data_IF_529729632085
#
_entry.id   IF_529729632085
#
_cell.length_a   1.000
_cell.length_b   1.000
_cell.length_c   1.000
_cell.angle_alpha   90.00
_cell.angle_beta   90.00
_cell.angle_gamma   90.00
#
_symmetry.space_group_name_H-M   'P 1'
#
loop_
_entity.id
_entity.type
_entity.pdbx_description
1 polymer ?
#
# COMPACT_ATOMS: atom_id res chain seq x y z
N UNK A 1 28.97 -48.52 -0.10
CA UNK A 1 27.85 -47.92 -0.69
C UNK A 1 27.92 -46.50 -0.12
N UNK A 2 27.24 -45.80 -0.75
CA UNK A 2 27.70 -44.45 -0.51
C UNK A 2 26.95 -43.87 0.75
N UNK A 3 27.80 -43.17 1.53
CA UNK A 3 27.32 -42.35 2.62
C UNK A 3 26.92 -40.72 1.36
N UNK A 4 25.33 -40.74 1.78
CA UNK A 4 24.68 -39.16 1.68
C UNK A 4 25.30 -38.40 2.57
N UNK A 5 25.84 -37.20 2.44
CA UNK A 5 26.83 -36.13 2.68
C UNK A 5 24.93 -35.31 3.05
N UNK A 6 24.28 -35.48 4.70
CA UNK A 6 23.79 -34.48 5.12
C UNK A 6 24.83 -33.10 5.03
N UNK A 7 24.74 -32.45 3.84
CA UNK A 7 25.41 -31.28 3.82
C UNK A 7 24.66 -29.76 5.12
N UNK A 8 25.16 -30.11 6.56
CA UNK A 8 24.79 -29.41 7.63
C UNK A 8 25.45 -27.75 6.79
N UNK A 9 24.41 -27.03 6.09
CA UNK A 9 25.46 -25.69 6.15
C UNK A 9 25.53 -24.86 7.31
N UNK A 10 27.08 -25.58 7.74
CA UNK A 10 27.71 -24.83 9.07
C UNK A 10 28.05 -22.98 8.70
N UNK A 11 27.29 -22.40 8.67
CA UNK A 11 27.34 -20.72 8.52
C UNK A 11 28.15 -20.07 10.21
N UNK A 12 29.07 -20.03 9.44
CA UNK A 12 30.04 -19.06 10.92
C UNK A 12 29.58 -18.11 11.75
N UNK A 13 29.42 -17.59 13.05
CA UNK A 13 29.23 -16.43 13.44
C UNK A 13 29.52 -15.23 12.80
N UNK A 14 30.92 -14.99 11.75
CA UNK A 14 30.33 -13.98 11.41
C UNK A 14 29.72 -13.57 10.37
N UNK A 15 29.54 -14.55 9.47
CA UNK A 15 28.59 -14.58 8.20
C UNK A 15 27.31 -14.71 8.76
N UNK A 16 26.99 -14.91 9.71
CA UNK A 16 25.98 -14.56 10.49
C UNK A 16 25.13 -13.51 10.47
N UNK A 17 26.39 -12.49 11.90
CA UNK A 17 26.55 -11.56 11.91
C UNK A 17 26.71 -10.28 10.85
N UNK A 18 27.60 -10.83 9.27
CA UNK A 18 26.92 -10.32 7.88
C UNK A 18 25.77 -10.10 7.31
N UNK A 19 25.12 -11.54 7.67
CA UNK A 19 24.22 -11.23 6.62
C UNK A 19 22.69 -10.80 7.83
N UNK A 20 22.85 -10.48 8.85
CA UNK A 20 21.70 -9.94 9.74
C UNK A 20 21.97 -8.54 9.46
N UNK A 21 23.52 -7.74 9.79
CA UNK A 21 23.47 -6.41 9.71
C UNK A 21 23.47 -6.29 8.26
N UNK A 22 23.45 -6.47 7.18
CA UNK A 22 22.82 -6.62 5.67
C UNK A 22 21.54 -6.34 5.46
N UNK A 23 20.76 -7.12 6.41
CA UNK A 23 18.76 -7.82 6.56
C UNK A 23 18.78 -5.76 7.12
N UNK A 24 19.29 -6.28 8.24
CA UNK A 24 19.18 -4.78 8.99
C UNK A 24 18.46 -3.29 8.12
N UNK A 25 20.04 -3.21 7.23
CA UNK A 25 20.33 -2.02 6.40
C UNK A 25 18.97 -2.12 5.69
N UNK A 26 18.97 -3.24 4.98
CA UNK A 26 17.91 -3.71 3.83
C UNK A 26 16.65 -2.51 4.54
N UNK A 27 16.30 -3.15 6.05
CA UNK A 27 15.06 -2.66 6.41
C UNK A 27 14.52 -0.97 6.70
N UNK A 28 15.79 -0.62 7.36
CA UNK A 28 16.21 0.71 7.36
C UNK A 28 15.77 1.35 6.01
N UNK A 29 16.65 1.41 4.98
CA UNK A 29 15.54 1.82 4.34
C UNK A 29 14.60 1.76 3.88
N UNK A 30 13.76 0.99 4.06
CA UNK A 30 12.12 0.92 4.19
C UNK A 30 11.64 2.14 5.23
N UNK A 31 12.13 1.78 6.04
CA UNK A 31 11.84 3.01 7.41
C UNK A 31 11.74 4.41 6.87
N UNK A 32 13.07 4.53 6.33
CA UNK A 32 13.63 5.82 5.86
C UNK A 32 12.27 6.32 4.54
N UNK A 33 12.20 5.49 3.88
CA UNK A 33 10.81 5.07 2.55
C UNK A 33 9.61 5.88 2.92
N UNK A 34 9.29 5.49 4.22
CA UNK A 34 8.48 5.67 5.08
C UNK A 34 8.17 7.16 5.48
N UNK A 35 9.54 7.33 6.23
CA UNK A 35 9.42 8.94 6.61
C UNK A 35 9.42 10.15 5.27
N UNK A 36 9.56 10.17 4.42
CA UNK A 36 9.58 10.69 3.26
C UNK A 36 8.39 10.74 2.83
N UNK A 37 7.52 9.66 2.48
CA UNK A 37 6.07 9.39 2.52
C UNK A 37 5.53 10.16 3.34
N UNK A 38 5.27 10.29 4.84
CA UNK A 38 4.90 11.05 5.74
C UNK A 38 4.93 12.36 5.95
N UNK A 39 6.00 12.58 5.53
CA UNK A 39 6.56 14.06 5.81
C UNK A 39 5.45 14.77 4.64
N UNK A 40 5.49 14.33 3.32
CA UNK A 40 4.62 14.53 2.16
C UNK A 40 3.47 14.86 2.64
N UNK A 41 2.77 13.77 3.34
CA UNK A 41 1.61 13.79 3.49
C UNK A 41 0.94 14.82 4.75
N UNK A 42 2.33 14.85 5.68
CA UNK A 42 2.34 15.93 6.74
C UNK A 42 1.96 17.40 6.30
N UNK A 43 2.80 17.46 5.30
CA UNK A 43 2.50 19.22 4.29
C UNK A 43 1.32 19.21 3.82
N UNK A 44 0.71 18.31 2.82
CA UNK A 44 -0.43 18.05 2.54
C UNK A 44 -1.69 18.24 3.66
N UNK A 45 -1.50 17.61 4.81
CA UNK A 45 -2.54 17.65 5.67
C UNK A 45 -2.73 18.79 5.99
N UNK A 46 -1.32 19.57 6.49
CA UNK A 46 -0.99 21.40 7.31
C UNK A 46 -1.57 21.76 6.35
N UNK A 47 -1.01 21.78 4.92
CA UNK A 47 -1.57 22.89 4.26
C UNK A 47 -2.51 23.37 3.62
N UNK A 48 -3.83 22.10 4.09
CA UNK A 48 -5.25 21.58 4.00
C UNK A 48 -5.61 22.48 4.97
N UNK A 49 -5.45 22.34 6.45
CA UNK A 49 -5.77 22.89 7.45
C UNK A 49 -5.34 24.46 7.69
N UNK A 50 -4.47 25.12 6.74
CA UNK A 50 -4.12 26.34 6.77
C UNK A 50 -4.97 27.32 5.53
N UNK A 51 -5.21 26.59 4.70
CA UNK A 51 -5.30 26.91 3.59
C UNK A 51 -7.02 26.98 3.20
N UNK A 52 -7.61 25.74 3.50
CA UNK A 52 -9.16 25.80 3.41
C UNK A 52 -10.01 25.87 4.54
N UNK A 53 -11.18 25.79 4.51
CA UNK A 53 -12.09 25.19 5.73
C UNK A 53 -12.26 24.10 6.23
N UNK A 54 -11.55 23.12 5.60
CA UNK A 54 -11.87 21.90 5.87
C UNK A 54 -10.62 20.71 5.62
N UNK A 55 -10.42 19.67 6.22
CA UNK A 55 -9.34 19.01 6.38
C UNK A 55 -9.74 17.68 5.93
N UNK A 56 -8.96 16.92 4.61
CA UNK A 56 -9.59 15.91 3.99
C UNK A 56 -8.97 14.44 4.71
N UNK A 57 -7.43 14.98 5.95
CA UNK A 57 -7.01 13.66 6.43
C UNK A 57 -7.32 13.77 7.35
N UNK A 58 -7.99 12.24 8.29
CA UNK A 58 -8.50 12.20 9.46
C UNK A 58 -7.29 11.78 10.57
N UNK A 59 -6.52 10.55 9.93
CA UNK A 59 -5.56 9.59 10.42
C UNK A 59 -4.23 9.71 9.44
N UNK A 60 -3.30 9.26 9.82
CA UNK A 60 -2.31 8.51 9.41
C UNK A 60 -1.35 7.50 9.94
N UNK A 61 -1.38 6.03 9.31
CA UNK A 61 -0.36 5.40 10.00
C UNK A 61 0.59 4.20 9.20
N UNK A 62 1.57 4.54 9.65
CA UNK A 62 2.76 3.51 8.74
C UNK A 62 3.24 2.48 9.86
N UNK A 63 3.25 1.80 8.56
CA UNK A 63 4.39 0.45 9.37
C UNK A 63 5.47 -0.13 8.21
N UNK A 64 6.81 -0.80 9.28
CA UNK A 64 7.52 -1.68 8.21
C UNK A 64 6.92 -3.32 8.26
N UNK A 65 6.78 -4.48 7.34
CA UNK A 65 6.44 -5.47 7.47
C UNK A 65 7.61 -6.03 8.63
N UNK A 66 7.33 -6.87 9.77
CA UNK A 66 7.85 -7.46 10.69
C UNK A 66 9.02 -8.81 9.54
N UNK A 67 10.22 -9.00 9.88
CA UNK A 67 11.39 -9.81 9.53
C UNK A 67 10.35 -11.49 9.33
N UNK A 68 9.71 -11.74 10.30
CA UNK A 68 8.86 -12.96 10.26
C UNK A 68 7.72 -12.88 8.47
N UNK A 69 7.13 -11.83 8.51
CA UNK A 69 5.59 -11.89 7.73
C UNK A 69 6.36 -11.41 6.40
N UNK A 70 7.51 -11.17 6.27
CA UNK A 70 8.86 -10.76 5.07
C UNK A 70 8.64 -12.15 4.80
N UNK A 71 9.72 -13.03 6.08
CA UNK A 71 10.10 -14.40 5.28
C UNK A 71 8.79 -15.35 4.90
N UNK A 72 8.06 -14.89 5.69
CA UNK A 72 6.39 -16.17 5.58
C UNK A 72 5.74 -15.58 3.87
N UNK A 73 5.85 -14.16 3.59
CA UNK A 73 5.57 -13.81 2.10
C UNK A 73 6.59 -14.66 0.98
N UNK A 74 8.02 -14.22 1.33
CA UNK A 74 9.07 -14.92 0.71
C UNK A 74 9.12 -16.41 0.02
N UNK A 75 8.82 -16.95 1.14
CA UNK A 75 7.96 -18.40 0.86
C UNK A 75 6.55 -18.96 0.71
N UNK A 76 5.74 -18.10 0.85
CA UNK A 76 4.35 -18.48 -0.21
C UNK A 76 4.40 -17.75 -1.30
N UNK A 77 5.43 -17.15 -1.61
CA UNK A 77 5.44 -16.44 -3.10
C UNK A 77 6.48 -17.57 -3.77
N UNK A 78 7.19 -18.56 -3.43
CA UNK A 78 8.21 -19.41 -3.89
C UNK A 78 9.60 -18.24 -4.30
N UNK A 79 9.46 -17.10 -3.51
CA UNK A 79 10.73 -16.56 -3.74
C UNK A 79 12.43 -16.92 -3.66
N UNK A 80 13.35 -17.40 -4.75
CA UNK A 80 14.23 -17.25 -4.62
C UNK A 80 15.04 -16.14 -3.35
N UNK A 81 16.19 -17.10 -2.42
CA UNK A 81 16.34 -16.40 -1.46
C UNK A 81 17.42 -15.28 -2.01
N UNK A 82 17.39 -14.04 -1.50
CA UNK A 82 18.14 -12.75 -1.97
C UNK A 82 17.70 -11.50 -1.40
N UNK A 83 17.89 -10.25 -1.43
CA UNK A 83 17.82 -8.92 -0.73
C UNK A 83 17.40 -8.51 -1.99
N UNK A 84 17.78 -8.28 -3.39
CA UNK A 84 17.30 -8.05 -4.87
C UNK A 84 16.05 -8.68 -5.38
N UNK A 85 15.81 -9.69 -5.21
CA UNK A 85 14.65 -10.53 -5.00
C UNK A 85 13.78 -9.92 -4.64
N UNK A 86 13.76 -9.95 -3.42
CA UNK A 86 13.01 -9.33 -2.71
C UNK A 86 12.28 -7.78 -2.73
N UNK A 87 12.96 -7.18 -2.92
CA UNK A 87 13.41 -5.95 -3.72
C UNK A 87 12.17 -5.40 -4.81
N UNK A 88 12.78 -6.68 -5.52
CA UNK A 88 12.04 -6.78 -6.84
C UNK A 88 10.34 -6.94 -6.91
N UNK A 89 10.17 -8.00 -5.92
CA UNK A 89 8.75 -8.84 -5.90
C UNK A 89 7.74 -8.51 -4.75
N UNK A 90 8.52 -7.98 -3.70
CA UNK A 90 7.82 -7.64 -3.02
C UNK A 90 7.85 -6.24 -2.00
N UNK A 91 6.53 -4.92 -3.06
CA UNK A 91 6.06 -3.58 -2.72
C UNK A 91 5.86 -3.35 -1.55
N UNK A 92 5.06 -4.23 -0.50
CA UNK A 92 4.86 -4.14 0.05
C UNK A 92 5.39 -4.07 1.74
N UNK A 93 6.64 -3.87 1.58
CA UNK A 93 7.45 -4.08 2.64
C UNK A 93 7.30 -2.64 3.71
N UNK A 94 7.62 -1.98 3.14
CA UNK A 94 6.89 -0.42 3.71
C UNK A 94 5.41 -0.52 3.14
N UNK A 95 4.65 0.08 4.15
CA UNK A 95 3.07 0.27 4.05
C UNK A 95 2.60 1.72 4.96
N UNK A 96 2.00 2.67 4.10
CA UNK A 96 1.40 3.86 4.94
C UNK A 96 -0.02 3.29 4.45
N UNK A 97 -0.90 3.85 5.52
CA UNK A 97 -2.27 3.92 5.78
C UNK A 97 -3.37 5.10 5.62
N UNK A 98 -3.74 5.73 4.86
CA UNK A 98 -4.55 7.30 4.93
C UNK A 98 -5.62 7.01 4.83
N UNK A 99 -6.22 7.73 6.09
CA UNK A 99 -8.02 7.69 6.36
C UNK A 99 -8.32 9.42 6.41
N UNK A 100 -9.27 9.34 5.38
CA UNK A 100 -9.87 10.64 4.47
C UNK A 100 -11.18 10.66 5.04
N UNK A 101 -11.84 11.66 5.20
CA UNK A 101 -13.24 11.47 5.47
C UNK A 101 -14.08 11.22 4.47
N UNK A 102 -14.14 11.82 3.47
CA UNK A 102 -14.86 11.33 2.06
C UNK A 102 -14.12 10.65 0.94
N UNK A 103 -14.70 9.48 0.33
CA UNK A 103 -13.93 9.10 -0.93
C UNK A 103 -13.65 9.99 -1.94
N UNK A 104 -14.53 11.45 -1.92
CA UNK A 104 -13.63 12.63 -2.91
C UNK A 104 -12.13 12.92 -2.35
N UNK A 105 -11.85 12.90 -1.10
CA UNK A 105 -10.62 13.54 -0.52
C UNK A 105 -9.84 11.50 -0.31
N UNK A 106 -10.17 11.09 -1.03
CA UNK A 106 -9.00 9.52 -0.96
C UNK A 106 -8.83 10.15 -2.77
N UNK A 107 -9.51 10.13 -3.30
CA UNK A 107 -8.54 10.80 -4.67
C UNK A 107 -8.28 11.50 -5.23
N UNK A 108 -8.20 12.97 -4.43
CA UNK A 108 -7.98 14.04 -4.20
C UNK A 108 -6.38 13.69 -3.20
N UNK A 109 -6.07 13.47 -2.55
CA UNK A 109 -5.39 12.87 -2.22
C UNK A 109 -4.26 12.25 -2.25
N UNK A 110 -4.54 11.19 -2.91
CA UNK A 110 -4.21 10.12 -4.44
C UNK A 110 -2.91 10.97 -5.35
N UNK A 111 -4.10 12.03 -5.92
CA UNK A 111 -3.74 12.89 -7.91
C UNK A 111 -2.19 13.94 -6.53
N UNK A 112 -2.89 14.36 -5.68
CA UNK A 112 -1.53 15.61 -5.08
C UNK A 112 -0.48 14.51 -5.09
N UNK A 113 -0.27 13.64 -3.95
CA UNK A 113 0.97 12.46 -3.66
C UNK A 113 1.68 12.31 -5.12
N UNK A 114 0.62 12.15 -5.89
CA UNK A 114 1.31 11.39 -7.09
C UNK A 114 1.72 12.51 -8.50
N UNK A 115 1.06 14.10 -7.94
CA UNK A 115 2.03 14.65 -8.96
C UNK A 115 3.07 15.53 -8.10
N UNK A 116 3.59 15.01 -7.63
CA UNK A 116 4.97 15.28 -7.20
C UNK A 116 5.93 14.36 -7.01
N UNK A 117 6.90 15.64 -8.06
CA UNK A 117 8.08 15.32 -8.97
C UNK A 117 8.91 14.21 -8.50
N UNK A 118 9.06 14.11 -7.04
CA UNK A 118 10.40 12.90 -7.03
C UNK A 118 9.31 11.88 -6.21
N UNK A 119 8.14 11.46 -7.25
CA UNK A 119 6.66 10.34 -6.43
C UNK A 119 6.64 9.81 -7.57
N UNK A 120 7.42 8.22 -7.90
CA UNK A 120 6.87 7.54 -9.06
C UNK A 120 5.97 6.88 -8.85
N UNK A 121 4.74 6.90 -9.57
CA UNK A 121 3.40 5.61 -9.52
C UNK A 121 3.99 4.35 -10.31
N UNK A 122 4.20 3.15 -9.62
CA UNK A 122 4.56 2.01 -9.72
C UNK A 122 3.20 1.37 -10.37
N UNK A 123 2.04 1.46 -9.59
CA UNK A 123 0.72 0.26 -9.38
C UNK A 123 -0.39 1.07 -8.98
N UNK A 124 -1.97 0.99 -9.75
CA UNK A 124 -2.69 1.11 -8.50
C UNK A 124 -3.52 0.45 -8.90
N UNK A 125 -4.24 -0.01 -7.72
CA UNK A 125 -5.78 -0.68 -7.78
C UNK A 125 -6.58 -0.09 -6.48
N UNK A 126 -7.93 -0.58 -7.67
CA UNK A 126 -8.63 0.85 -7.16
C UNK A 126 -9.54 -0.01 -7.04
N UNK A 127 -10.15 -0.44 -5.01
CA UNK A 127 -11.20 -1.18 -4.96
C UNK A 127 -12.12 -0.43 -4.53
N UNK A 128 -12.16 0.51 -4.41
CA UNK A 128 -13.33 1.76 -4.27
C UNK A 128 -14.29 1.40 -5.50
N UNK A 129 -13.81 1.83 -6.75
CA UNK A 129 -14.32 1.59 -7.89
C UNK A 129 -14.74 -0.15 -8.28
N UNK A 130 -14.10 -0.77 -7.56
CA UNK A 130 -14.56 -2.00 -8.21
C UNK A 130 -14.11 -2.93 -6.91
N UNK A 131 -14.73 -3.05 -6.08
CA UNK A 131 -14.66 -3.64 -4.65
C UNK A 131 -14.66 -5.46 -4.56
N UNK A 132 -13.74 -5.79 -4.18
CA UNK A 132 -13.80 -7.58 -4.15
C UNK A 132 -14.84 -8.21 -3.39
N UNK A 133 -15.09 -9.25 -3.89
CA UNK A 133 -16.17 -9.64 -4.18
C UNK A 133 -16.98 -10.21 -1.97
N UNK A 134 -15.91 -10.00 -1.17
CA UNK A 134 -15.89 -9.89 0.21
C UNK A 134 -16.60 -8.47 0.44
N UNK A 135 -16.45 -7.30 -0.06
CA UNK A 135 -17.27 -6.31 0.26
C UNK A 135 -16.05 -5.30 0.63
N UNK A 136 -14.24 -5.55 0.28
CA UNK A 136 -13.44 -5.11 0.52
C UNK A 136 -13.50 -3.77 -0.24
N UNK A 137 -12.88 -2.31 0.26
CA UNK A 137 -12.90 -1.55 -0.31
C UNK A 137 -11.61 -0.72 -0.04
N UNK A 138 -10.70 0.01 -0.88
CA UNK A 138 -9.76 0.82 -0.64
C UNK A 138 -9.43 1.41 -1.79
N UNK A 139 -8.38 1.88 -2.15
CA UNK A 139 -7.79 2.67 -3.22
C UNK A 139 -6.00 2.22 -2.95
N UNK A 140 -5.87 1.31 -3.50
CA UNK A 140 -3.92 1.02 -3.26
C UNK A 140 -3.18 1.66 -4.13
N UNK A 141 -1.77 2.50 -4.11
CA UNK A 141 -1.00 2.76 -4.58
C UNK A 141 0.14 2.40 -4.54
N UNK A 142 1.04 1.96 -5.00
CA UNK A 142 2.29 1.45 -5.00
C UNK A 142 3.29 2.90 -5.48
N UNK A 143 3.82 3.53 -4.92
CA UNK A 143 4.70 4.81 -5.01
C UNK A 143 5.86 4.03 -4.74
N UNK A 144 7.16 4.92 -5.44
CA UNK A 144 8.53 4.88 -4.87
C UNK A 144 9.41 6.18 -4.93
N UNK A 145 10.02 6.44 -3.75
CA UNK A 145 10.45 7.74 -3.44
C UNK A 145 12.08 7.20 -3.39
N UNK A 146 13.20 8.66 -3.79
CA UNK A 146 14.21 8.10 -3.04
C UNK A 146 14.53 8.53 -1.91
N UNK A 147 15.20 7.69 -1.46
CA UNK A 147 16.01 7.75 -0.24
C UNK A 147 17.30 7.82 0.25
N UNK A 148 18.18 9.40 0.44
CA UNK A 148 19.45 9.74 0.33
C UNK A 148 20.43 9.43 1.78
N UNK A 149 20.70 7.66 1.34
CA UNK A 149 21.82 7.88 2.56
C UNK A 149 23.23 8.20 2.09
N UNK A 150 24.53 7.88 3.07
CA UNK A 150 25.89 8.21 2.70
C UNK A 150 25.98 7.51 1.74
N UNK A 151 25.82 6.22 1.64
CA UNK A 151 25.95 5.15 0.30
C UNK A 151 26.06 5.69 -0.96
N UNK A 152 24.73 6.73 -0.93
CA UNK A 152 24.23 7.25 -2.17
C UNK A 152 22.14 7.25 -2.26
N UNK A 153 21.71 7.53 -3.63
CA UNK A 153 20.66 7.84 -3.88
C UNK A 153 20.04 5.85 -3.62
N UNK A 154 18.50 5.22 -2.84
CA UNK A 154 18.03 4.72 -3.08
C UNK A 154 16.53 4.50 -3.36
N UNK A 155 16.04 3.99 -4.31
CA UNK A 155 14.50 3.97 -4.76
C UNK A 155 13.66 2.83 -3.87
N UNK A 156 12.70 3.49 -3.25
CA UNK A 156 11.80 2.68 -2.28
C UNK A 156 10.43 1.98 -2.64
N UNK A 157 10.29 1.36 -3.10
CA UNK A 157 8.95 1.35 -3.20
C UNK A 157 8.13 1.22 -1.51
N UNK A 158 6.78 1.93 -1.56
CA UNK A 158 5.90 2.03 -0.31
C UNK A 158 4.57 2.01 -0.73
N UNK A 159 3.57 0.86 -0.48
CA UNK A 159 2.47 0.58 -0.37
C UNK A 159 2.01 1.68 0.34
N UNK A 160 0.72 2.53 -0.46
CA UNK A 160 -0.03 3.43 0.47
C UNK A 160 -1.52 3.00 -0.11
N UNK A 161 -1.98 2.98 1.17
CA UNK A 161 -3.69 2.50 1.00
C UNK A 161 -4.94 3.47 1.64
N UNK A 162 -5.33 4.02 0.70
CA UNK A 162 -5.97 5.17 1.04
C UNK A 162 -7.69 4.89 1.30
N UNK A 163 -7.95 5.56 2.30
CA UNK A 163 -9.51 4.81 2.56
C UNK A 163 -10.30 5.59 3.53
N UNK A 164 -11.67 5.63 3.36
CA UNK A 164 -12.57 6.29 4.16
C UNK A 164 -12.16 5.88 5.67
N UNK A 165 -13.27 6.35 6.55
CA UNK A 165 -13.32 6.28 7.86
C UNK A 165 -13.76 5.25 7.83
N UNK A 166 -15.13 4.61 7.00
CA UNK A 166 -16.05 3.20 7.46
C UNK A 166 -15.64 2.27 6.81
N UNK A 167 -14.64 2.19 5.41
CA UNK A 167 -13.35 1.46 4.96
C UNK A 167 -12.87 0.83 5.63
N UNK A 168 -12.19 2.06 6.53
CA UNK A 168 -10.84 1.54 7.56
C UNK A 168 -11.05 0.71 8.42
N UNK A 169 -12.99 1.07 9.48
CA UNK A 169 -13.79 0.28 10.57
C UNK A 169 -13.86 -1.43 9.87
N UNK A 170 -14.14 -1.09 8.80
CA UNK A 170 -15.19 -2.03 8.29
C UNK A 170 -13.60 -3.83 7.79
N UNK A 171 -12.52 -2.65 6.83
CA UNK A 171 -11.31 -3.81 6.89
C UNK A 171 -10.43 -4.36 7.70
N UNK A 172 -10.49 -3.23 9.45
CA UNK A 172 -10.35 -3.71 10.61
C UNK A 172 -11.10 -5.17 11.46
N UNK A 173 -12.25 -4.74 10.99
CA UNK A 173 -13.08 -6.06 11.64
C UNK A 173 -12.91 -7.58 11.06
N UNK A 174 -13.10 -7.10 9.37
CA UNK A 174 -13.08 -8.19 8.61
C UNK A 174 -11.67 -8.99 8.88
N UNK A 175 -10.31 -8.39 8.95
CA UNK A 175 -8.74 -8.84 9.30
C UNK A 175 -8.69 -9.53 10.50
N UNK A 176 -9.54 -8.93 11.93
CA UNK A 176 -9.56 -9.34 13.04
C UNK A 176 -10.32 -11.24 12.63
N UNK A 177 -11.46 -11.05 12.13
CA UNK A 177 -12.14 -12.44 11.97
C UNK A 177 -11.52 -13.12 11.93
N UNK A 178 -10.96 -12.70 10.16
CA UNK A 178 -10.18 -13.61 9.50
C UNK A 178 -9.00 -14.45 10.51
N UNK A 179 -8.29 -13.99 11.06
CA UNK A 179 -7.20 -13.87 12.38
C UNK A 179 -7.91 -14.79 12.90
N UNK A 180 -8.71 -14.51 13.47
CA UNK A 180 -9.27 -15.24 14.82
C UNK A 180 -9.56 -16.97 14.18
N UNK A 181 -10.58 -17.24 13.02
CA UNK A 181 -10.94 -18.00 12.38
C UNK A 181 -9.91 -18.85 11.37
N UNK A 182 -8.13 -18.36 11.82
CA UNK A 182 -7.45 -19.03 10.96
C UNK A 182 -8.29 -18.98 9.21
N UNK A 183 -8.64 -18.20 9.13
CA UNK A 183 -8.97 -18.01 7.58
C UNK A 183 -10.29 -18.71 6.87
N UNK A 184 -11.06 -19.77 8.04
CA UNK A 184 -12.20 -20.58 7.83
C UNK A 184 -13.16 -19.79 8.51
N UNK A 185 -13.61 -18.27 7.70
CA UNK A 185 -14.74 -18.12 8.29
C UNK A 185 -16.14 -18.58 8.13
N UNK A 186 -17.01 -18.75 8.79
CA UNK A 186 -18.30 -19.46 8.30
C UNK A 186 -18.96 -17.99 7.34
N UNK A 187 -19.69 -19.14 6.71
CA UNK A 187 -20.39 -18.19 5.09
C UNK A 187 -21.64 -17.25 5.66
N UNK A 188 -22.24 -17.28 6.77
CA UNK A 188 -23.36 -16.49 7.29
C UNK A 188 -22.66 -15.30 7.67
N UNK A 189 -21.19 -15.35 8.22
CA UNK A 189 -20.69 -14.07 8.73
C UNK A 189 -19.94 -13.75 7.93
N UNK A 190 -19.49 -14.17 6.89
CA UNK A 190 -18.72 -13.67 5.45
C UNK A 190 -20.31 -12.81 4.87
N UNK A 191 -21.25 -13.13 4.68
CA UNK A 191 -22.22 -12.23 4.34
C UNK A 191 -22.73 -11.19 5.11
N UNK A 192 -22.77 -11.46 6.36
CA UNK A 192 -22.88 -10.31 6.59
C UNK A 192 -22.02 -9.34 6.98
N UNK A 193 -20.60 -9.46 6.86
CA UNK A 193 -19.58 -8.41 7.12
C UNK A 193 -20.04 -7.59 5.50
N UNK A 194 -19.84 -8.78 4.35
CA UNK A 194 -20.82 -8.07 3.24
C UNK A 194 -21.54 -7.10 3.32
N UNK A 195 -22.88 -7.43 3.51
CA UNK A 195 -23.99 -6.37 4.18
C UNK A 195 -23.49 -5.30 4.95
N UNK A 196 -22.59 -5.63 5.61
CA UNK A 196 -22.17 -4.13 6.75
C UNK A 196 -21.31 -3.32 5.69
N UNK A 197 -20.81 -3.72 4.64
CA UNK A 197 -19.54 -3.13 3.80
C UNK A 197 -20.38 -2.38 2.71
N UNK A 198 -21.49 -3.12 2.13
CA UNK A 198 -22.36 -2.39 1.34
C UNK A 198 -22.95 -1.08 1.96
N UNK A 199 -23.74 -1.24 3.33
CA UNK A 199 -23.97 -0.10 3.95
C UNK A 199 -23.41 0.83 4.73
N UNK A 200 -21.74 0.61 4.69
CA UNK A 200 -20.78 1.48 4.96
C UNK A 200 -20.65 2.63 4.36
N UNK A 201 -20.80 2.08 2.40
CA UNK A 201 -20.59 2.49 1.28
C UNK A 201 -21.71 3.49 1.09
N UNK A 202 -23.07 3.40 1.37
CA UNK A 202 -23.78 3.91 1.20
C UNK A 202 -24.27 4.80 2.36
N UNK A 203 -23.42 5.13 3.65
CA UNK A 203 -23.05 5.72 4.28
C UNK A 203 -22.53 6.77 4.15
N UNK A 204 -21.23 6.55 3.43
CA UNK A 204 -20.15 7.48 3.21
C UNK A 204 -20.45 8.19 2.18
N UNK A 205 -21.18 7.47 1.38
CA UNK A 205 -21.74 8.82 -0.29
C UNK A 205 -22.78 9.49 0.15
N UNK A 206 -24.20 9.31 1.23
CA UNK A 206 -24.83 10.02 1.67
C UNK A 206 -24.32 11.00 2.22
N UNK A 207 -23.11 11.15 3.44
CA UNK A 207 -22.88 11.85 4.43
C UNK A 207 -21.68 12.83 3.24
N UNK A 208 -20.92 12.01 2.07
CA UNK A 208 -20.29 12.83 1.27
C UNK A 208 -21.37 14.08 0.46
N UNK A 209 -22.41 13.18 0.51
CA UNK A 209 -23.37 14.48 -0.68
C UNK A 209 -24.29 15.44 0.40
N UNK A 210 -24.38 14.96 2.02
CA UNK A 210 -24.32 16.35 2.83
C UNK A 210 -24.06 17.10 3.01
N UNK A 211 -22.20 17.11 2.92
CA UNK A 211 -21.20 17.59 3.21
C UNK A 211 -20.67 18.39 1.94
N UNK A 212 -21.35 18.31 0.74
CA UNK A 212 -21.25 18.66 -0.36
C UNK A 212 -22.34 20.46 -0.59
N UNK A 213 -23.47 19.40 -0.03
CA UNK A 213 -24.99 20.89 0.15
C UNK A 213 -24.80 21.58 1.11
N UNK A 214 -23.88 21.29 2.31
CA UNK A 214 -23.74 22.37 3.03
C UNK A 214 -22.65 23.48 2.73
N UNK A 215 -21.57 22.98 2.25
CA UNK A 215 -20.16 23.69 1.89
C UNK A 215 -20.18 24.47 0.49
N UNK A 216 -21.96 24.43 -0.03
CA UNK A 216 -22.10 24.96 -1.55
C UNK A 216 -20.93 25.16 -2.52
N UNK A 217 -20.92 23.38 -3.56
CA UNK A 217 -20.15 23.67 -3.98
C UNK A 217 -18.48 24.38 -5.02
N UNK A 218 -17.74 23.86 -4.17
CA UNK A 218 -16.44 23.96 -5.03
C UNK A 218 -16.49 23.96 -5.91
N UNK A 219 -16.03 24.87 -7.21
CA UNK A 219 -15.41 24.47 -8.69
C UNK A 219 -15.24 22.99 -8.44
N UNK A 220 -15.87 22.11 -9.29
CA UNK A 220 -15.28 20.65 -10.04
C UNK A 220 -14.29 21.71 -11.08
N UNK A 221 -12.97 21.72 -11.14
CA UNK A 221 -12.42 21.39 -12.03
C UNK A 221 -12.36 20.11 -12.64
N UNK A 222 -12.16 20.12 -14.06
CA UNK A 222 -12.67 18.48 -14.26
C UNK A 222 -11.11 17.97 -14.05
N UNK A 223 -11.18 16.70 -13.33
CA UNK A 223 -9.75 15.76 -13.14
C UNK A 223 -10.27 15.17 -14.60
N UNK A 224 -8.86 15.37 -15.75
CA UNK A 224 -9.10 14.41 -16.64
C UNK A 224 -8.70 13.31 -16.32
N UNK A 225 -9.41 12.21 -16.26
CA UNK A 225 -8.89 10.87 -16.06
C UNK A 225 -8.32 10.41 -16.92
N UNK A 226 -6.98 10.35 -16.58
CA UNK A 226 -5.94 9.48 -17.46
C UNK A 226 -6.46 7.84 -17.99
N UNK A 227 -7.12 7.36 -19.17
CA UNK A 227 -6.99 6.04 -19.23
C UNK A 227 -5.67 5.13 -19.01
N UNK A 228 -5.86 4.24 -17.71
CA UNK A 228 -5.07 3.45 -17.51
C UNK A 228 -5.10 2.32 -18.81
N UNK A 229 -4.07 2.00 -19.54
CA UNK A 229 -4.34 0.87 -20.87
C UNK A 229 -4.02 -0.56 -19.92
N UNK A 230 -5.34 -1.10 -20.83
CA UNK A 230 -5.58 -2.62 -20.37
C UNK A 230 -3.93 -3.42 -20.28
N UNK A 231 -4.13 -4.14 -19.09
CA UNK A 231 -2.47 -4.96 -19.10
C UNK A 231 -3.17 -6.61 -19.67
N UNK A 232 -3.17 -6.36 -21.17
CA UNK A 232 -3.01 -7.48 -21.70
C UNK A 232 -2.73 -7.50 -23.46
N UNK A 233 -1.75 -7.34 -23.94
CA UNK A 233 -1.22 -8.13 -25.07
C UNK A 233 0.13 -8.04 -24.65
N UNK A 234 1.14 -9.36 -25.77
CA UNK A 234 2.39 -9.89 -25.11
C UNK A 234 3.10 -9.19 -26.50
N UNK A 235 4.21 -8.46 -25.78
CA UNK A 235 5.39 -7.26 -26.75
C UNK A 235 5.83 -8.50 -27.92
N UNK A 236 5.92 -7.74 -29.03
CA UNK A 236 6.07 -8.36 -30.24
C UNK A 236 7.76 -8.24 -29.88
N UNK A 237 8.83 -9.24 -30.72
CA UNK A 237 10.01 -9.35 -30.37
C UNK A 237 11.11 -8.37 -31.01
N UNK A 238 11.81 -7.72 -29.81
CA UNK A 238 12.41 -6.52 -31.02
C UNK A 238 13.38 -6.69 -31.87
N UNK A 239 13.39 -6.89 -32.94
CA UNK A 239 14.22 -6.65 -34.08
C UNK A 239 15.81 -5.91 -33.93
N UNK A 240 16.56 -7.19 -33.44
CA UNK A 240 18.35 -5.91 -33.43
C UNK A 240 18.79 -5.70 -34.44
N UNK A 241 18.52 -4.51 -35.11
CA UNK A 241 19.45 -4.46 -36.34
C UNK A 241 20.82 -4.02 -36.04
N UNK A 242 21.70 -4.66 -37.01
CA UNK A 242 23.08 -4.75 -36.82
C UNK A 242 23.44 -3.00 -37.60
#
# INVERSE_FOLDING_TARGET
MDSADDERISMSAAEARAVRDEFQRFLLEYEFGLKEIETKIEILRDEFLYMHDYNPIEHVSSRVKSTDSLLDKVRRRGLPPGLDVVRQHITDIAGVRITCSFTADVYRLFELLTQQDDVTLLLVKDYIAEPKPNGYQSLHAIVEVPVFLSTGAVRVPVEIQFRTIAMDFWASLEHKIHYKYERQVPEGLLASLKDAADTAAELDARMERLHRALHGGLPTSPVTVVPVPPIDSPEPPRSISA
#
